data_IF_188347349953
#
_entry.id   IF_188347349953
#
_cell.length_a   1.000
_cell.length_b   1.000
_cell.length_c   1.000
_cell.angle_alpha   90.00
_cell.angle_beta   90.00
_cell.angle_gamma   90.00
#
_symmetry.space_group_name_H-M   'P 1'
#
loop_
_entity.id
_entity.type
_entity.pdbx_description
1 polymer ?
2 non-polymer ?
3 non-polymer ?
4 non-polymer ?
5 non-polymer ?
6 non-polymer ?
7 water ?
#
# COMPACT_ATOMS: atom_id res chain seq x y z
N UNK A 4 -7.18 3.95 -34.95
CA UNK A 4 -5.72 4.15 -35.20
C UNK A 4 -5.06 2.79 -35.49
N UNK A 5 -3.99 2.81 -36.29
CA UNK A 5 -3.34 1.54 -36.71
C UNK A 5 -2.03 1.34 -35.94
N UNK A 6 -1.96 0.25 -35.18
CA UNK A 6 -0.77 -0.06 -34.38
C UNK A 6 -0.57 -1.59 -34.27
N UNK A 7 0.62 -2.01 -33.88
CA UNK A 7 1.02 -3.41 -33.75
C UNK A 7 1.52 -3.79 -32.36
N UNK A 8 1.85 -2.79 -31.56
CA UNK A 8 2.27 -2.98 -30.18
C UNK A 8 1.62 -1.81 -29.42
N UNK A 9 1.20 -2.08 -28.18
CA UNK A 9 0.57 -1.03 -27.38
C UNK A 9 0.63 -1.33 -25.90
N UNK A 10 0.74 -0.29 -25.10
CA UNK A 10 0.58 -0.41 -23.65
C UNK A 10 -0.71 0.37 -23.38
N UNK A 11 -1.72 -0.32 -22.83
CA UNK A 11 -2.99 0.35 -22.57
C UNK A 11 -3.63 -0.16 -21.29
N UNK A 12 -4.66 0.56 -20.80
CA UNK A 12 -5.39 0.09 -19.62
C UNK A 12 -6.10 -1.23 -19.96
N UNK A 13 -6.16 -2.15 -19.00
CA UNK A 13 -6.89 -3.41 -19.19
C UNK A 13 -8.40 -3.12 -19.18
N UNK A 14 -9.17 -3.99 -19.80
CA UNK A 14 -10.64 -3.93 -19.80
C UNK A 14 -11.15 -5.31 -19.33
N UNK A 15 -12.46 -5.42 -19.02
CA UNK A 15 -13.04 -6.71 -18.64
C UNK A 15 -12.77 -7.81 -19.68
N UNK A 16 -12.77 -7.43 -20.97
CA UNK A 16 -12.54 -8.36 -22.07
C UNK A 16 -11.11 -8.96 -22.08
N UNK A 17 -10.15 -8.28 -21.44
CA UNK A 17 -8.77 -8.78 -21.36
C UNK A 17 -8.53 -9.73 -20.20
N UNK A 18 -9.44 -9.79 -19.20
CA UNK A 18 -9.17 -10.53 -17.97
C UNK A 18 -8.92 -12.01 -18.14
N UNK A 19 -9.61 -12.66 -19.07
CA UNK A 19 -9.43 -14.08 -19.29
C UNK A 19 -7.99 -14.40 -19.75
N UNK A 20 -7.42 -13.57 -20.64
CA UNK A 20 -6.04 -13.79 -21.11
C UNK A 20 -5.05 -13.28 -20.06
N UNK A 21 -5.36 -12.14 -19.43
CA UNK A 21 -4.48 -11.57 -18.41
C UNK A 21 -4.33 -12.53 -17.21
N UNK A 22 -5.37 -13.32 -16.90
CA UNK A 22 -5.30 -14.25 -15.77
C UNK A 22 -4.22 -15.31 -15.92
N UNK A 23 -3.86 -15.65 -17.17
CA UNK A 23 -2.79 -16.60 -17.41
C UNK A 23 -1.46 -16.03 -16.92
N UNK A 24 -1.20 -14.75 -17.26
CA UNK A 24 0.04 -14.09 -16.84
C UNK A 24 0.02 -13.83 -15.35
N UNK A 25 -1.13 -13.46 -14.80
CA UNK A 25 -1.26 -13.21 -13.36
C UNK A 25 -0.97 -14.51 -12.60
N UNK A 26 -1.44 -15.65 -13.14
CA UNK A 26 -1.16 -16.94 -12.53
C UNK A 26 0.34 -17.26 -12.58
N UNK A 27 1.01 -16.94 -13.68
CA UNK A 27 2.46 -17.15 -13.78
C UNK A 27 3.21 -16.28 -12.76
N UNK A 28 2.75 -15.05 -12.58
CA UNK A 28 3.34 -14.13 -11.62
C UNK A 28 3.21 -14.70 -10.20
N UNK A 29 2.02 -15.27 -9.87
CA UNK A 29 1.84 -15.87 -8.54
C UNK A 29 2.79 -17.07 -8.37
N UNK A 30 2.99 -17.86 -9.44
CA UNK A 30 3.91 -18.99 -9.37
C UNK A 30 5.35 -18.48 -9.15
N UNK A 31 5.71 -17.30 -9.69
CA UNK A 31 7.06 -16.72 -9.46
C UNK A 31 7.29 -16.52 -7.96
N UNK A 32 6.25 -16.12 -7.23
CA UNK A 32 6.31 -15.91 -5.79
C UNK A 32 6.02 -17.17 -4.95
N UNK A 33 6.00 -18.35 -5.58
CA UNK A 33 5.82 -19.61 -4.86
C UNK A 33 4.44 -20.24 -4.80
N UNK A 34 3.42 -19.58 -5.36
CA UNK A 34 2.07 -20.17 -5.33
C UNK A 34 1.92 -21.32 -6.32
N UNK A 35 0.99 -22.24 -6.03
CA UNK A 35 0.69 -23.34 -6.95
C UNK A 35 -0.22 -22.78 -8.05
N UNK A 36 -0.04 -23.21 -9.30
CA UNK A 36 -0.89 -22.74 -10.40
C UNK A 36 -2.35 -23.10 -10.17
N UNK A 37 -3.23 -22.12 -10.28
CA UNK A 37 -4.66 -22.32 -10.13
C UNK A 37 -5.33 -21.22 -10.92
N UNK A 38 -5.60 -21.46 -12.19
CA UNK A 38 -6.16 -20.44 -13.08
C UNK A 38 -7.47 -19.88 -12.60
N UNK A 39 -8.35 -20.73 -12.08
CA UNK A 39 -9.65 -20.26 -11.60
C UNK A 39 -9.49 -19.28 -10.41
N UNK A 40 -8.63 -19.64 -9.45
CA UNK A 40 -8.36 -18.83 -8.26
C UNK A 40 -7.68 -17.52 -8.70
N UNK A 41 -6.68 -17.61 -9.59
CA UNK A 41 -5.98 -16.42 -10.07
C UNK A 41 -6.91 -15.46 -10.78
N UNK A 42 -7.76 -15.98 -11.66
CA UNK A 42 -8.72 -15.13 -12.39
C UNK A 42 -9.74 -14.48 -11.45
N UNK A 43 -10.25 -15.22 -10.47
CA UNK A 43 -11.18 -14.67 -9.51
C UNK A 43 -10.58 -13.47 -8.73
N UNK A 44 -9.33 -13.62 -8.27
CA UNK A 44 -8.69 -12.56 -7.50
C UNK A 44 -8.27 -11.40 -8.38
N UNK A 45 -7.87 -11.69 -9.63
CA UNK A 45 -7.53 -10.63 -10.60
C UNK A 45 -8.76 -9.76 -10.84
N UNK A 46 -9.94 -10.40 -10.98
CA UNK A 46 -11.19 -9.67 -11.20
C UNK A 46 -11.55 -8.84 -9.95
N UNK A 47 -11.32 -9.40 -8.75
CA UNK A 47 -11.56 -8.66 -7.49
C UNK A 47 -10.67 -7.39 -7.45
N UNK A 48 -9.36 -7.53 -7.80
CA UNK A 48 -8.48 -6.36 -7.82
C UNK A 48 -8.87 -5.37 -8.90
N UNK A 49 -9.23 -5.88 -10.09
CA UNK A 49 -9.65 -5.01 -11.19
C UNK A 49 -10.86 -4.16 -10.80
N UNK A 50 -11.75 -4.72 -9.96
CA UNK A 50 -12.96 -4.05 -9.47
C UNK A 50 -12.75 -3.15 -8.24
N UNK A 51 -11.50 -3.01 -7.78
CA UNK A 51 -11.19 -2.09 -6.69
C UNK A 51 -11.10 -0.73 -7.33
N UNK A 52 -11.77 0.27 -6.73
CA UNK A 52 -11.85 1.61 -7.32
C UNK A 52 -10.54 2.31 -7.63
N UNK A 53 -9.55 2.12 -6.79
CA UNK A 53 -8.29 2.81 -6.93
C UNK A 53 -7.20 1.99 -7.60
N UNK A 54 -7.53 0.81 -8.16
CA UNK A 54 -6.51 -0.01 -8.83
C UNK A 54 -6.45 0.36 -10.30
N UNK A 55 -5.25 0.32 -10.87
CA UNK A 55 -5.03 0.65 -12.28
C UNK A 55 -4.16 -0.45 -12.91
N UNK A 56 -4.67 -1.14 -13.91
CA UNK A 56 -3.87 -2.16 -14.59
C UNK A 56 -3.46 -1.64 -15.95
N UNK A 57 -2.20 -1.77 -16.32
CA UNK A 57 -1.75 -1.52 -17.69
C UNK A 57 -1.24 -2.85 -18.22
N UNK A 58 -1.52 -3.13 -19.48
CA UNK A 58 -1.04 -4.35 -20.13
C UNK A 58 -0.26 -3.99 -21.38
N UNK A 59 0.72 -4.82 -21.73
CA UNK A 59 1.54 -4.59 -22.94
C UNK A 59 1.12 -5.67 -23.91
N UNK A 60 0.70 -5.28 -25.10
CA UNK A 60 0.25 -6.21 -26.13
C UNK A 60 1.16 -6.12 -27.35
N UNK A 61 1.62 -7.27 -27.86
CA UNK A 61 2.50 -7.28 -29.03
C UNK A 61 1.92 -8.30 -29.99
N UNK A 62 1.52 -7.87 -31.19
CA UNK A 62 0.92 -8.75 -32.21
C UNK A 62 -0.26 -9.57 -31.62
N UNK A 63 -1.16 -8.87 -30.95
CA UNK A 63 -2.40 -9.37 -30.31
C UNK A 63 -2.15 -10.35 -29.15
N UNK A 64 -0.93 -10.45 -28.63
CA UNK A 64 -0.65 -11.30 -27.46
C UNK A 64 -0.32 -10.42 -26.26
N UNK A 65 -0.86 -10.73 -25.07
CA UNK A 65 -0.48 -9.96 -23.87
C UNK A 65 0.89 -10.44 -23.41
N UNK A 66 1.88 -9.56 -23.36
CA UNK A 66 3.25 -9.95 -22.97
C UNK A 66 3.56 -9.71 -21.52
N UNK A 67 2.87 -8.75 -20.90
CA UNK A 67 3.17 -8.37 -19.54
C UNK A 67 2.17 -7.38 -18.99
N UNK A 68 2.27 -7.14 -17.70
CA UNK A 68 1.36 -6.19 -17.05
C UNK A 68 2.00 -5.51 -15.87
N UNK A 69 1.40 -4.40 -15.45
CA UNK A 69 1.74 -3.73 -14.20
C UNK A 69 0.42 -3.41 -13.50
N UNK A 70 0.42 -3.52 -12.17
CA UNK A 70 -0.76 -3.20 -11.38
C UNK A 70 -0.33 -2.13 -10.40
N UNK A 71 -1.04 -1.00 -10.40
CA UNK A 71 -0.76 0.10 -9.49
C UNK A 71 -1.99 0.33 -8.63
N UNK A 72 -1.78 0.91 -7.46
CA UNK A 72 -2.94 1.32 -6.68
C UNK A 72 -2.64 2.58 -5.90
N UNK A 73 -3.69 3.33 -5.64
CA UNK A 73 -3.57 4.63 -4.97
C UNK A 73 -3.15 4.49 -3.52
N UNK A 74 -2.16 5.29 -3.15
CA UNK A 74 -1.67 5.44 -1.79
C UNK A 74 -1.90 6.88 -1.32
N UNK A 75 -1.97 7.06 0.00
CA UNK A 75 -2.20 8.36 0.61
C UNK A 75 -1.04 8.63 1.57
N UNK A 76 -0.41 9.81 1.46
CA UNK A 76 0.67 10.20 2.34
C UNK A 76 0.13 11.19 3.35
N UNK A 77 -0.03 10.77 4.60
CA UNK A 77 -0.53 11.68 5.64
C UNK A 77 0.40 12.88 5.86
N UNK A 78 1.71 12.64 5.82
CA UNK A 78 2.68 13.71 6.03
C UNK A 78 2.57 14.78 4.97
N UNK A 79 2.53 14.40 3.70
CA UNK A 79 2.44 15.37 2.61
C UNK A 79 1.02 15.86 2.32
N UNK A 80 -0.01 15.15 2.83
CA UNK A 80 -1.41 15.40 2.54
C UNK A 80 -1.67 15.34 1.05
N UNK A 81 -1.15 14.28 0.44
CA UNK A 81 -1.30 14.09 -0.99
C UNK A 81 -1.28 12.61 -1.32
N UNK A 82 -1.57 12.28 -2.57
CA UNK A 82 -1.59 10.89 -2.99
C UNK A 82 -0.33 10.52 -3.76
N UNK A 83 -0.11 9.22 -3.83
CA UNK A 83 0.97 8.64 -4.62
C UNK A 83 0.49 7.29 -5.16
N UNK A 84 1.30 6.66 -5.99
CA UNK A 84 0.91 5.33 -6.51
C UNK A 84 1.88 4.28 -6.03
N UNK A 85 1.36 3.09 -5.73
CA UNK A 85 2.20 1.98 -5.39
C UNK A 85 2.20 1.06 -6.61
N UNK A 86 3.38 0.68 -7.09
CA UNK A 86 3.50 -0.26 -8.18
C UNK A 86 3.57 -1.62 -7.48
N UNK A 87 2.44 -2.33 -7.42
CA UNK A 87 2.34 -3.55 -6.63
C UNK A 87 2.87 -4.78 -7.31
N UNK A 88 2.52 -4.97 -8.57
CA UNK A 88 2.92 -6.15 -9.31
C UNK A 88 3.46 -5.74 -10.69
N UNK A 89 4.52 -6.42 -11.15
CA UNK A 89 5.16 -6.15 -12.42
C UNK A 89 5.53 -7.55 -12.96
N UNK A 90 5.16 -7.88 -14.22
CA UNK A 90 5.50 -9.21 -14.75
C UNK A 90 5.49 -9.23 -16.28
N UNK A 91 6.47 -9.91 -16.88
CA UNK A 91 6.54 -10.13 -18.33
C UNK A 91 6.74 -11.65 -18.51
N UNK A 92 5.93 -12.28 -19.40
CA UNK A 92 6.03 -13.72 -19.60
C UNK A 92 7.39 -14.04 -20.26
N UNK A 93 8.01 -15.17 -19.89
CA UNK A 93 9.38 -15.45 -20.37
C UNK A 93 9.61 -15.39 -21.89
N UNK A 94 8.66 -15.84 -22.71
CA UNK A 94 8.84 -15.79 -24.18
C UNK A 94 9.12 -14.35 -24.69
N UNK A 95 8.64 -13.33 -23.96
CA UNK A 95 8.78 -11.94 -24.40
C UNK A 95 9.77 -11.11 -23.58
N UNK A 96 10.59 -11.75 -22.72
CA UNK A 96 11.52 -10.99 -21.87
C UNK A 96 12.69 -10.40 -22.63
N UNK A 97 13.23 -9.30 -22.07
CA UNK A 97 14.38 -8.58 -22.60
C UNK A 97 14.13 -7.93 -23.98
N UNK A 98 12.88 -7.55 -24.20
CA UNK A 98 12.40 -6.86 -25.39
C UNK A 98 11.90 -5.44 -25.03
N UNK A 99 11.95 -5.03 -23.75
CA UNK A 99 11.51 -3.70 -23.33
C UNK A 99 10.06 -3.64 -22.86
N UNK A 100 9.35 -4.79 -22.72
CA UNK A 100 7.96 -4.74 -22.24
C UNK A 100 7.84 -4.07 -20.87
N UNK A 101 8.68 -4.49 -19.87
CA UNK A 101 8.62 -3.90 -18.53
C UNK A 101 9.00 -2.43 -18.57
N UNK A 102 10.02 -2.07 -19.36
CA UNK A 102 10.41 -0.66 -19.50
C UNK A 102 9.22 0.16 -20.04
N UNK A 103 8.55 -0.33 -21.10
CA UNK A 103 7.39 0.38 -21.69
C UNK A 103 6.21 0.46 -20.70
N UNK A 104 5.97 -0.62 -19.95
CA UNK A 104 4.89 -0.60 -18.94
C UNK A 104 5.17 0.46 -17.87
N UNK A 105 6.41 0.53 -17.39
CA UNK A 105 6.77 1.47 -16.35
C UNK A 105 6.82 2.90 -16.89
N UNK A 106 7.23 3.09 -18.15
CA UNK A 106 7.17 4.41 -18.80
C UNK A 106 5.74 4.95 -18.78
N UNK A 107 4.77 4.09 -19.12
CA UNK A 107 3.36 4.48 -19.12
C UNK A 107 2.87 4.73 -17.69
N UNK A 108 3.26 3.88 -16.72
CA UNK A 108 2.88 4.07 -15.32
C UNK A 108 3.36 5.43 -14.80
N UNK A 109 4.58 5.82 -15.19
CA UNK A 109 5.13 7.12 -14.80
C UNK A 109 4.32 8.27 -15.40
N UNK A 110 3.99 8.19 -16.69
CA UNK A 110 3.18 9.23 -17.35
C UNK A 110 1.80 9.34 -16.71
N UNK A 111 1.20 8.19 -16.39
CA UNK A 111 -0.09 8.11 -15.72
C UNK A 111 -0.01 8.78 -14.33
N UNK A 112 1.00 8.43 -13.52
CA UNK A 112 1.17 9.00 -12.18
C UNK A 112 1.37 10.53 -12.26
N UNK A 113 2.09 11.02 -13.28
CA UNK A 113 2.28 12.46 -13.47
C UNK A 113 0.97 13.13 -13.83
N UNK A 114 0.16 12.49 -14.69
CA UNK A 114 -1.18 13.00 -15.06
C UNK A 114 -2.06 13.16 -13.81
N UNK A 115 -1.95 12.23 -12.88
CA UNK A 115 -2.72 12.23 -11.63
C UNK A 115 -2.12 13.11 -10.51
N UNK A 116 -1.02 13.83 -10.80
CA UNK A 116 -0.26 14.66 -9.88
C UNK A 116 0.18 13.90 -8.64
N UNK A 117 0.60 12.63 -8.81
CA UNK A 117 1.09 11.84 -7.71
C UNK A 117 2.43 12.39 -7.18
N UNK A 118 2.71 12.19 -5.88
CA UNK A 118 4.01 12.60 -5.31
C UNK A 118 5.15 11.75 -5.88
N UNK A 119 4.88 10.46 -6.08
CA UNK A 119 5.88 9.49 -6.47
C UNK A 119 5.19 8.18 -6.83
N UNK A 120 5.99 7.23 -7.31
CA UNK A 120 5.59 5.83 -7.45
C UNK A 120 6.52 5.10 -6.48
N UNK A 121 5.96 4.30 -5.57
CA UNK A 121 6.78 3.52 -4.64
C UNK A 121 6.52 2.03 -4.86
N UNK A 122 7.48 1.20 -4.53
CA UNK A 122 7.30 -0.24 -4.64
C UNK A 122 8.18 -0.98 -3.68
N UNK A 123 7.93 -2.26 -3.50
CA UNK A 123 8.77 -3.18 -2.74
C UNK A 123 9.06 -4.38 -3.65
N UNK A 124 10.32 -4.79 -3.71
CA UNK A 124 10.71 -5.96 -4.49
C UNK A 124 11.63 -6.81 -3.61
N UNK A 125 11.77 -8.11 -3.90
CA UNK A 125 12.64 -8.97 -3.06
C UNK A 125 14.09 -8.42 -3.09
N UNK A 126 14.77 -8.38 -1.93
CA UNK A 126 16.14 -7.91 -1.85
C UNK A 126 17.08 -8.75 -2.72
N UNK A 127 16.74 -10.02 -3.01
CA UNK A 127 17.55 -10.91 -3.85
C UNK A 127 17.18 -10.85 -5.36
N UNK A 128 16.17 -10.02 -5.73
CA UNK A 128 15.72 -9.95 -7.12
C UNK A 128 16.63 -8.98 -7.89
N UNK A 129 17.80 -9.45 -8.29
CA UNK A 129 18.76 -8.59 -8.98
C UNK A 129 18.22 -8.05 -10.33
N UNK A 130 17.41 -8.83 -11.07
CA UNK A 130 16.85 -8.36 -12.34
C UNK A 130 15.93 -7.15 -12.14
N UNK A 131 15.04 -7.23 -11.13
CA UNK A 131 14.12 -6.12 -10.87
C UNK A 131 14.88 -4.88 -10.40
N UNK A 132 15.95 -5.05 -9.58
CA UNK A 132 16.70 -3.87 -9.11
C UNK A 132 17.31 -3.11 -10.30
N UNK A 133 17.84 -3.82 -11.30
CA UNK A 133 18.43 -3.22 -12.49
C UNK A 133 17.35 -2.49 -13.31
N UNK A 134 16.15 -3.13 -13.44
CA UNK A 134 15.03 -2.53 -14.15
C UNK A 134 14.63 -1.19 -13.47
N UNK A 135 14.39 -1.21 -12.15
CA UNK A 135 13.92 -0.03 -11.45
C UNK A 135 14.95 1.09 -11.48
N UNK A 136 16.23 0.75 -11.32
CA UNK A 136 17.30 1.75 -11.40
C UNK A 136 17.35 2.37 -12.80
N UNK A 137 17.14 1.56 -13.85
CA UNK A 137 17.10 2.07 -15.22
C UNK A 137 15.97 3.10 -15.39
N UNK A 138 14.81 2.83 -14.78
CA UNK A 138 13.63 3.68 -14.87
C UNK A 138 13.60 4.91 -13.98
N UNK A 139 14.67 5.16 -13.23
CA UNK A 139 14.74 6.34 -12.39
C UNK A 139 14.34 6.15 -10.94
N UNK A 140 14.15 4.90 -10.49
CA UNK A 140 13.81 4.64 -9.09
C UNK A 140 15.09 4.63 -8.24
N UNK A 141 14.96 5.03 -6.98
CA UNK A 141 16.03 5.08 -6.01
C UNK A 141 15.72 4.12 -4.85
N UNK A 142 16.71 3.34 -4.41
CA UNK A 142 16.58 2.40 -3.30
C UNK A 142 16.36 3.20 -2.00
N UNK A 145 16.19 4.15 4.41
CA UNK A 145 15.78 4.74 5.68
C UNK A 145 14.72 3.97 6.43
N UNK A 146 13.96 3.09 5.77
CA UNK A 146 12.84 2.41 6.44
C UNK A 146 13.03 0.90 6.61
N UNK A 147 12.40 0.35 7.65
CA UNK A 147 12.42 -1.06 8.00
C UNK A 147 10.99 -1.62 8.01
N UNK A 148 10.75 -2.76 7.36
CA UNK A 148 9.45 -3.38 7.35
C UNK A 148 9.27 -4.29 8.54
N UNK A 149 8.05 -4.29 9.12
CA UNK A 149 7.68 -5.21 10.20
C UNK A 149 6.34 -5.85 9.84
N UNK A 150 6.13 -7.10 10.21
CA UNK A 150 4.86 -7.79 9.97
C UNK A 150 4.35 -8.45 11.24
N UNK A 151 3.04 -8.40 11.45
CA UNK A 151 2.37 -9.12 12.51
C UNK A 151 1.51 -10.15 11.82
N UNK A 152 1.84 -11.43 11.96
CA UNK A 152 1.12 -12.48 11.19
C UNK A 152 -0.21 -12.88 11.84
N UNK A 153 -0.65 -12.17 12.87
CA UNK A 153 -1.99 -12.42 13.45
C UNK A 153 -2.17 -13.92 13.75
N UNK B 6 -18.28 3.79 30.76
CA UNK B 6 -16.82 3.73 30.61
C UNK B 6 -16.16 5.12 30.76
N UNK B 7 -14.86 5.15 30.99
CA UNK B 7 -14.06 6.37 31.20
C UNK B 7 -12.87 6.50 30.21
N UNK B 8 -12.54 5.40 29.57
CA UNK B 8 -11.48 5.32 28.57
C UNK B 8 -12.00 4.37 27.53
N UNK B 9 -11.66 4.64 26.26
CA UNK B 9 -12.11 3.74 25.19
C UNK B 9 -11.23 3.84 23.95
N UNK B 10 -11.02 2.70 23.27
CA UNK B 10 -10.42 2.69 21.94
C UNK B 10 -11.59 2.34 21.04
N UNK B 11 -11.93 3.22 20.09
CA UNK B 11 -13.05 2.95 19.21
C UNK B 11 -12.82 3.53 17.82
N UNK B 12 -13.67 3.15 16.84
CA UNK B 12 -13.56 3.74 15.50
C UNK B 12 -13.89 5.24 15.59
N UNK B 13 -13.22 6.06 14.77
CA UNK B 13 -13.53 7.49 14.72
C UNK B 13 -14.90 7.70 14.04
N UNK B 14 -15.53 8.84 14.34
CA UNK B 14 -16.80 9.26 13.73
C UNK B 14 -16.62 10.70 13.22
N UNK B 15 -17.57 11.20 12.40
CA UNK B 15 -17.52 12.59 11.92
C UNK B 15 -17.39 13.60 13.06
N UNK B 16 -18.04 13.33 14.20
CA UNK B 16 -18.03 14.19 15.38
C UNK B 16 -16.63 14.33 16.02
N UNK B 17 -15.75 13.35 15.79
CA UNK B 17 -14.41 13.37 16.33
C UNK B 17 -13.41 14.13 15.45
N UNK B 18 -13.74 14.40 14.18
CA UNK B 18 -12.75 14.92 13.23
C UNK B 18 -12.13 16.25 13.59
N UNK B 19 -12.90 17.15 14.20
CA UNK B 19 -12.35 18.46 14.57
C UNK B 19 -11.23 18.31 15.58
N UNK B 20 -11.42 17.45 16.61
CA UNK B 20 -10.38 17.22 17.61
C UNK B 20 -9.27 16.32 17.04
N UNK B 21 -9.64 15.30 16.28
CA UNK B 21 -8.66 14.39 15.69
C UNK B 21 -7.70 15.13 14.76
N UNK B 22 -8.18 16.18 14.06
CA UNK B 22 -7.32 16.92 13.12
C UNK B 22 -6.15 17.60 13.81
N UNK B 23 -6.31 17.98 15.09
CA UNK B 23 -5.22 18.57 15.87
C UNK B 23 -4.10 17.57 16.04
N UNK B 24 -4.44 16.32 16.43
CA UNK B 24 -3.46 15.25 16.60
C UNK B 24 -2.84 14.82 15.29
N UNK B 25 -3.65 14.78 14.23
CA UNK B 25 -3.15 14.43 12.91
C UNK B 25 -2.15 15.50 12.45
N UNK B 26 -2.43 16.77 12.74
CA UNK B 26 -1.52 17.85 12.41
C UNK B 26 -0.22 17.75 13.23
N UNK B 27 -0.30 17.35 14.52
CA UNK B 27 0.92 17.12 15.33
C UNK B 27 1.76 15.98 14.76
N UNK B 28 1.11 14.91 14.30
CA UNK B 28 1.77 13.77 13.69
C UNK B 28 2.52 14.22 12.44
N UNK B 29 1.89 15.08 11.62
CA UNK B 29 2.55 15.57 10.42
C UNK B 29 3.80 16.41 10.80
N UNK B 30 3.70 17.21 11.86
CA UNK B 30 4.83 18.02 12.35
C UNK B 30 6.01 17.16 12.81
N UNK B 31 5.73 15.94 13.35
CA UNK B 31 6.79 15.02 13.77
C UNK B 31 7.65 14.60 12.58
N UNK B 32 7.03 14.44 11.41
CA UNK B 32 7.75 14.10 10.20
C UNK B 32 8.23 15.30 9.38
N UNK B 33 8.22 16.49 9.97
CA UNK B 33 8.76 17.67 9.31
C UNK B 33 7.81 18.61 8.59
N UNK B 34 6.50 18.32 8.59
CA UNK B 34 5.56 19.22 7.91
C UNK B 34 5.27 20.46 8.74
N UNK B 35 4.94 21.57 8.07
CA UNK B 35 4.56 22.78 8.79
C UNK B 35 3.10 22.63 9.22
N UNK B 36 2.75 23.12 10.41
CA UNK B 36 1.38 23.05 10.90
C UNK B 36 0.41 23.78 9.97
N UNK B 37 -0.66 23.10 9.59
CA UNK B 37 -1.67 23.69 8.73
C UNK B 37 -2.95 22.92 9.02
N UNK B 38 -3.73 23.41 9.99
CA UNK B 38 -4.94 22.73 10.41
C UNK B 38 -5.95 22.56 9.29
N UNK B 39 -6.09 23.54 8.40
CA UNK B 39 -7.03 23.43 7.30
C UNK B 39 -6.65 22.25 6.37
N UNK B 40 -5.38 22.18 5.99
CA UNK B 40 -4.84 21.16 5.10
C UNK B 40 -4.94 19.79 5.81
N UNK B 41 -4.54 19.72 7.09
CA UNK B 41 -4.58 18.47 7.84
C UNK B 41 -6.01 17.96 7.98
N UNK B 42 -6.96 18.83 8.32
CA UNK B 42 -8.35 18.43 8.48
C UNK B 42 -8.95 17.98 7.16
N UNK B 43 -8.66 18.69 6.05
CA UNK B 43 -9.18 18.32 4.74
C UNK B 43 -8.73 16.90 4.35
N UNK B 44 -7.45 16.60 4.55
CA UNK B 44 -6.90 15.30 4.17
C UNK B 44 -7.36 14.21 5.10
N UNK B 45 -7.49 14.51 6.39
CA UNK B 45 -8.01 13.56 7.37
C UNK B 45 -9.46 13.18 6.98
N UNK B 46 -10.26 14.17 6.57
CA UNK B 46 -11.65 13.89 6.17
C UNK B 46 -11.67 13.08 4.86
N UNK B 47 -10.74 13.34 3.93
CA UNK B 47 -10.63 12.56 2.69
C UNK B 47 -10.32 11.09 3.04
N UNK B 48 -9.36 10.86 3.95
CA UNK B 48 -9.01 9.49 4.33
C UNK B 48 -10.13 8.84 5.10
N UNK B 49 -10.83 9.58 5.99
CA UNK B 49 -11.95 9.08 6.78
C UNK B 49 -13.10 8.61 5.88
N UNK B 50 -13.35 9.33 4.78
CA UNK B 50 -14.44 8.96 3.87
C UNK B 50 -14.11 7.82 2.92
N UNK B 51 -12.84 7.42 2.84
CA UNK B 51 -12.40 6.37 1.94
C UNK B 51 -12.80 5.02 2.54
N UNK B 52 -13.44 4.18 1.75
CA UNK B 52 -13.95 2.89 2.19
C UNK B 52 -12.89 1.92 2.71
N UNK B 53 -11.65 2.01 2.21
CA UNK B 53 -10.61 1.07 2.59
C UNK B 53 -9.72 1.52 3.76
N UNK B 54 -10.01 2.67 4.39
CA UNK B 54 -9.20 3.07 5.53
C UNK B 54 -9.97 2.97 6.83
N UNK B 55 -9.27 2.69 7.90
CA UNK B 55 -9.89 2.48 9.20
C UNK B 55 -9.12 3.26 10.24
N UNK B 56 -9.79 4.13 10.98
CA UNK B 56 -9.15 4.90 12.04
C UNK B 56 -9.67 4.40 13.35
N UNK B 57 -8.77 4.16 14.30
CA UNK B 57 -9.14 3.90 15.68
C UNK B 57 -8.55 5.03 16.50
N UNK B 58 -9.28 5.50 17.49
CA UNK B 58 -8.81 6.57 18.37
C UNK B 58 -8.89 6.14 19.81
N UNK B 59 -7.97 6.64 20.64
CA UNK B 59 -7.97 6.33 22.07
C UNK B 59 -8.44 7.59 22.77
N UNK B 60 -9.47 7.46 23.58
CA UNK B 60 -10.05 8.59 24.32
C UNK B 60 -9.97 8.36 25.82
N UNK B 61 -9.51 9.35 26.57
CA UNK B 61 -9.39 9.24 28.03
C UNK B 61 -10.05 10.47 28.60
N UNK B 62 -11.15 10.29 29.39
CA UNK B 62 -11.89 11.42 29.99
C UNK B 62 -12.26 12.49 28.92
N UNK B 63 -12.86 12.02 27.82
CA UNK B 63 -13.32 12.83 26.68
C UNK B 63 -12.19 13.54 25.87
N UNK B 64 -10.92 13.23 26.12
CA UNK B 64 -9.81 13.82 25.34
C UNK B 64 -9.23 12.75 24.42
N UNK B 65 -8.99 13.08 23.14
CA UNK B 65 -8.33 12.11 22.24
C UNK B 65 -6.85 12.12 22.55
N UNK B 66 -6.29 10.97 22.94
CA UNK B 66 -4.88 10.85 23.29
C UNK B 66 -4.01 10.35 22.13
N UNK B 67 -4.60 9.64 21.20
CA UNK B 67 -3.84 9.03 20.10
C UNK B 67 -4.70 8.36 19.08
N UNK B 68 -4.08 7.97 17.98
CA UNK B 68 -4.84 7.29 16.92
C UNK B 68 -3.94 6.34 16.13
N UNK B 69 -4.58 5.43 15.41
CA UNK B 69 -3.90 4.54 14.47
C UNK B 69 -4.73 4.57 13.19
N UNK B 70 -4.06 4.54 12.04
CA UNK B 70 -4.75 4.54 10.76
C UNK B 70 -4.28 3.31 10.02
N UNK B 71 -5.22 2.48 9.56
CA UNK B 71 -4.91 1.30 8.77
C UNK B 71 -5.58 1.39 7.43
N UNK B 72 -5.02 0.69 6.45
CA UNK B 72 -5.74 0.60 5.16
C UNK B 72 -5.58 -0.74 4.52
N UNK B 73 -6.57 -1.13 3.73
CA UNK B 73 -6.60 -2.44 3.10
C UNK B 73 -5.54 -2.59 2.03
N UNK B 74 -4.85 -3.72 2.10
CA UNK B 74 -3.88 -4.17 1.12
C UNK B 74 -4.34 -5.49 0.50
N UNK B 75 -3.86 -5.78 -0.70
CA UNK B 75 -4.21 -6.99 -1.43
C UNK B 75 -2.93 -7.75 -1.77
N UNK B 76 -2.88 -9.05 -1.48
CA UNK B 76 -1.72 -9.88 -1.76
C UNK B 76 -2.05 -10.75 -2.95
N UNK B 77 -1.46 -10.47 -4.11
CA UNK B 77 -1.71 -11.27 -5.32
C UNK B 77 -1.26 -12.72 -5.14
N UNK B 78 -0.13 -12.93 -4.47
CA UNK B 78 0.38 -14.27 -4.25
C UNK B 78 -0.58 -15.13 -3.47
N UNK B 79 -1.06 -14.60 -2.33
CA UNK B 79 -1.97 -15.35 -1.48
C UNK B 79 -3.43 -15.30 -1.93
N UNK B 80 -3.78 -14.36 -2.81
CA UNK B 80 -5.16 -14.11 -3.22
C UNK B 80 -6.02 -13.79 -2.03
N UNK B 81 -5.51 -12.88 -1.21
CA UNK B 81 -6.20 -12.49 0.01
C UNK B 81 -5.83 -11.06 0.39
N UNK B 82 -6.49 -10.54 1.41
CA UNK B 82 -6.24 -9.17 1.85
C UNK B 82 -5.45 -9.15 3.14
N UNK B 83 -4.86 -8.01 3.40
CA UNK B 83 -4.13 -7.74 4.64
C UNK B 83 -4.30 -6.25 4.99
N UNK B 84 -3.80 -5.83 6.14
CA UNK B 84 -3.91 -4.42 6.51
C UNK B 84 -2.53 -3.80 6.62
N UNK B 85 -2.40 -2.55 6.20
CA UNK B 85 -1.16 -1.81 6.39
C UNK B 85 -1.42 -0.81 7.54
N UNK B 86 -0.54 -0.79 8.53
CA UNK B 86 -0.63 0.17 9.62
C UNK B 86 0.18 1.38 9.13
N UNK B 87 -0.52 2.39 8.65
CA UNK B 87 0.11 3.54 7.98
C UNK B 87 0.62 4.60 8.93
N UNK B 88 -0.20 4.96 9.92
CA UNK B 88 0.16 6.02 10.86
C UNK B 88 -0.19 5.59 12.31
N UNK B 89 0.68 5.93 13.27
CA UNK B 89 0.41 5.67 14.72
C UNK B 89 0.98 6.87 15.49
N UNK B 90 0.16 7.47 16.36
CA UNK B 90 0.62 8.66 17.08
C UNK B 90 -0.10 8.80 18.42
N UNK B 91 0.63 9.17 19.46
CA UNK B 91 0.08 9.50 20.76
C UNK B 91 0.64 10.87 21.15
N UNK B 92 -0.22 11.79 21.60
CA UNK B 92 0.24 13.14 21.94
C UNK B 92 1.19 13.07 23.15
N UNK B 93 2.26 13.87 23.15
CA UNK B 93 3.28 13.74 24.22
C UNK B 93 2.80 13.70 25.68
N UNK B 94 1.81 14.50 26.04
CA UNK B 94 1.30 14.51 27.43
C UNK B 94 0.81 13.11 27.87
N UNK B 95 0.30 12.31 26.90
CA UNK B 95 -0.27 11.02 27.23
C UNK B 95 0.62 9.81 26.91
N UNK B 96 1.90 10.04 26.65
CA UNK B 96 2.80 8.95 26.32
C UNK B 96 3.21 8.10 27.52
N UNK B 97 3.59 6.86 27.21
CA UNK B 97 4.07 5.86 28.14
C UNK B 97 3.01 5.45 29.16
N UNK B 98 1.74 5.41 28.70
CA UNK B 98 0.58 4.99 29.52
C UNK B 98 -0.17 3.82 28.86
N UNK B 99 0.33 3.29 27.74
CA UNK B 99 -0.30 2.19 27.06
C UNK B 99 -1.27 2.57 25.96
N UNK B 100 -1.42 3.87 25.60
CA UNK B 100 -2.32 4.25 24.51
C UNK B 100 -1.97 3.54 23.18
N UNK B 101 -0.69 3.59 22.76
CA UNK B 101 -0.28 2.95 21.49
C UNK B 101 -0.47 1.44 21.56
N UNK B 102 -0.13 0.83 22.70
CA UNK B 102 -0.33 -0.61 22.89
C UNK B 102 -1.84 -0.95 22.72
N UNK B 103 -2.72 -0.18 23.37
CA UNK B 103 -4.17 -0.44 23.27
C UNK B 103 -4.69 -0.21 21.84
N UNK B 104 -4.18 0.81 21.16
CA UNK B 104 -4.59 1.08 19.78
C UNK B 104 -4.19 -0.10 18.87
N UNK B 105 -2.97 -0.61 19.03
CA UNK B 105 -2.48 -1.72 18.22
C UNK B 105 -3.16 -3.03 18.58
N UNK B 106 -3.49 -3.23 19.86
CA UNK B 106 -4.26 -4.40 20.31
C UNK B 106 -5.62 -4.44 19.57
N UNK B 107 -6.26 -3.28 19.47
CA UNK B 107 -7.55 -3.20 18.77
C UNK B 107 -7.36 -3.42 17.28
N UNK B 108 -6.31 -2.83 16.68
CA UNK B 108 -6.04 -3.02 15.24
C UNK B 108 -5.84 -4.51 14.93
N UNK B 109 -5.17 -5.25 15.83
CA UNK B 109 -4.96 -6.69 15.66
C UNK B 109 -6.30 -7.44 15.71
N UNK B 110 -7.14 -7.12 16.68
CA UNK B 110 -8.46 -7.77 16.80
C UNK B 110 -9.33 -7.47 15.58
N UNK B 111 -9.30 -6.21 15.10
CA UNK B 111 -10.00 -5.79 13.90
C UNK B 111 -9.49 -6.58 12.67
N UNK B 112 -8.16 -6.67 12.48
CA UNK B 112 -7.61 -7.39 11.35
C UNK B 112 -7.99 -8.90 11.39
N UNK B 113 -8.06 -9.48 12.60
CA UNK B 113 -8.48 -10.88 12.76
C UNK B 113 -9.98 -11.02 12.40
N UNK B 114 -10.81 -10.05 12.81
CA UNK B 114 -12.25 -10.02 12.48
C UNK B 114 -12.44 -10.03 10.95
N UNK B 115 -11.56 -9.29 10.24
CA UNK B 115 -11.62 -9.17 8.78
C UNK B 115 -10.91 -10.30 8.02
N UNK B 116 -10.41 -11.32 8.74
CA UNK B 116 -9.64 -12.45 8.23
C UNK B 116 -8.44 -12.01 7.41
N UNK B 117 -7.75 -10.95 7.86
CA UNK B 117 -6.55 -10.47 7.18
C UNK B 117 -5.40 -11.48 7.31
N UNK B 118 -4.49 -11.51 6.32
CA UNK B 118 -3.32 -12.39 6.40
C UNK B 118 -2.37 -11.90 7.50
N UNK B 119 -2.24 -10.58 7.64
CA UNK B 119 -1.28 -9.97 8.52
C UNK B 119 -1.54 -8.47 8.61
N UNK B 120 -0.78 -7.80 9.47
CA UNK B 120 -0.69 -6.35 9.51
C UNK B 120 0.76 -6.06 9.16
N UNK B 121 1.01 -5.22 8.16
CA UNK B 121 2.37 -4.87 7.77
C UNK B 121 2.57 -3.35 7.94
N UNK B 122 3.82 -2.95 8.12
CA UNK B 122 4.13 -1.52 8.21
C UNK B 122 5.60 -1.28 7.86
N UNK B 123 5.94 -0.01 7.66
CA UNK B 123 7.33 0.44 7.46
C UNK B 123 7.56 1.58 8.43
N UNK B 124 8.69 1.56 9.15
CA UNK B 124 9.01 2.65 10.08
C UNK B 124 10.47 3.02 9.86
N UNK B 125 10.89 4.24 10.25
CA UNK B 125 12.30 4.64 10.05
C UNK B 125 13.24 3.69 10.80
N UNK B 126 14.35 3.29 10.18
CA UNK B 126 15.31 2.38 10.79
C UNK B 126 15.87 2.94 12.11
N UNK B 127 15.93 4.27 12.25
CA UNK B 127 16.44 4.95 13.44
C UNK B 127 15.35 5.29 14.49
N UNK B 128 14.10 4.87 14.25
CA UNK B 128 13.01 5.16 15.19
C UNK B 128 13.01 4.08 16.28
N UNK B 129 13.86 4.28 17.31
CA UNK B 129 14.02 3.34 18.43
C UNK B 129 12.69 3.04 19.09
N UNK B 130 11.92 4.08 19.40
CA UNK B 130 10.66 3.96 20.14
C UNK B 130 9.67 3.09 19.38
N UNK B 131 9.50 3.34 18.09
CA UNK B 131 8.54 2.55 17.32
C UNK B 131 8.98 1.09 17.22
N UNK B 132 10.29 0.82 17.08
CA UNK B 132 10.74 -0.59 16.98
C UNK B 132 10.41 -1.35 18.24
N UNK B 133 10.61 -0.71 19.39
CA UNK B 133 10.33 -1.35 20.66
C UNK B 133 8.82 -1.60 20.82
N UNK B 134 8.01 -0.63 20.40
CA UNK B 134 6.54 -0.77 20.42
C UNK B 134 6.11 -1.97 19.57
N UNK B 135 6.55 -2.02 18.32
CA UNK B 135 6.11 -3.07 17.40
C UNK B 135 6.55 -4.45 17.86
N UNK B 136 7.79 -4.56 18.35
CA UNK B 136 8.29 -5.83 18.86
C UNK B 136 7.49 -6.28 20.08
N UNK B 137 7.09 -5.33 20.94
CA UNK B 137 6.26 -5.68 22.10
C UNK B 137 4.92 -6.26 21.65
N UNK B 138 4.34 -5.70 20.57
CA UNK B 138 3.03 -6.11 20.04
C UNK B 138 3.02 -7.35 19.17
N UNK B 139 4.17 -8.01 19.00
CA UNK B 139 4.23 -9.24 18.22
C UNK B 139 4.60 -9.08 16.76
N UNK B 140 5.12 -7.89 16.37
CA UNK B 140 5.58 -7.68 15.00
C UNK B 140 7.01 -8.20 14.87
N UNK B 141 7.35 -8.69 13.68
CA UNK B 141 8.67 -9.23 13.39
C UNK B 141 9.32 -8.40 12.33
N UNK B 142 10.56 -8.05 12.54
CA UNK B 142 11.39 -7.30 11.59
C UNK B 142 11.55 -8.18 10.34
N UNK B 143 11.38 -7.61 9.14
CA UNK B 143 11.51 -8.40 7.92
C UNK B 143 12.27 -7.62 6.89
N UNK B 144 13.42 -8.15 6.42
CA UNK B 144 14.20 -7.47 5.39
C UNK B 144 14.24 -8.26 4.07
N UNK B 145 13.28 -9.20 3.86
CA UNK B 145 13.21 -9.94 2.61
C UNK B 145 12.98 -9.00 1.42
N UNK B 146 12.23 -7.92 1.61
CA UNK B 146 11.91 -6.97 0.54
C UNK B 146 12.63 -5.64 0.69
N UNK B 147 12.88 -5.00 -0.44
CA UNK B 147 13.52 -3.69 -0.56
C UNK B 147 12.58 -2.67 -1.21
N UNK B 148 12.44 -1.49 -0.59
CA UNK B 148 11.60 -0.43 -1.14
C UNK B 148 12.36 0.43 -2.12
N UNK B 149 11.69 0.86 -3.21
CA UNK B 149 12.23 1.78 -4.20
C UNK B 149 11.23 2.91 -4.43
N UNK B 150 11.70 4.13 -4.69
CA UNK B 150 10.82 5.27 -4.97
C UNK B 150 11.22 5.97 -6.26
N UNK B 151 10.24 6.40 -7.04
CA UNK B 151 10.47 7.22 -8.23
C UNK B 151 9.85 8.57 -7.89
N UNK B 152 10.66 9.57 -7.60
CA UNK B 152 10.17 10.87 -7.20
C UNK B 152 9.67 11.69 -8.38
N UNK B 153 8.44 12.13 -8.32
CA UNK B 153 7.85 12.88 -9.39
C UNK B 153 7.74 14.33 -8.95
X LIG C 1 19.10 -9.51 -16.09
X LIG C 1 19.54 -8.28 -15.84
X LIG C 1 18.90 -7.12 -15.98
X LIG C 1 17.66 -7.31 -16.46
X LIG C 1 17.07 -8.52 -16.77
X LIG C 1 17.85 -9.68 -16.57
X LIG C 1 17.43 -10.92 -16.84
X LIG C 1 15.78 -8.33 -17.23
X LIG C 1 15.61 -7.03 -17.19
X LIG C 1 16.72 -6.35 -16.73
X LIG C 1 16.85 -4.90 -16.58
X LIG C 1 17.92 -4.27 -17.48
X LIG C 1 18.35 -3.09 -16.80
X LIG C 1 17.07 -3.96 -18.71
X LIG C 1 17.70 -2.97 -19.54
X LIG C 1 18.60 -3.53 -20.77
X LIG C 1 19.91 -3.97 -20.16
X LIG C 1 18.75 -2.32 -21.67
X LIG C 1 17.88 -4.67 -21.44
X LIG C 1 15.79 -3.42 -18.08
X LIG C 1 15.61 -4.29 -16.94
X LIG C 1 14.57 -3.44 -18.97
X LIG C 1 14.35 -4.77 -19.47
X LIG C 1 12.95 -5.18 -20.09
X LIG C 1 13.20 -5.96 -21.33
X LIG C 1 12.01 -4.03 -20.17
X LIG C 1 12.49 -6.23 -18.97
X LIG C 1 11.49 -7.46 -19.20
X LIG C 1 10.39 -6.98 -20.07
X LIG C 1 12.26 -8.66 -19.61
X LIG C 1 10.85 -7.65 -17.77
X LIG C 1 11.01 -8.40 -15.46
X LIG C 1 11.70 -7.66 -16.61
X LIG C 1 11.88 -8.25 -14.20
X LIG C 1 9.64 -7.76 -15.22
X LIG C 1 10.86 -9.90 -15.84
X LIG C 1 12.15 -10.54 -15.90
X LIG C 1 9.92 -10.70 -14.93
X LIG C 1 8.71 -10.74 -15.15
X LIG C 1 10.49 -11.37 -13.91
X LIG C 1 9.73 -12.18 -12.99
X LIG C 1 8.81 -11.38 -12.08
X LIG C 1 9.54 -10.24 -11.43
X LIG C 1 10.68 -10.35 -11.00
X LIG C 1 8.88 -9.07 -11.43
X LIG C 1 9.38 -7.91 -10.73
X LIG C 1 9.02 -8.03 -9.31
X LIG C 1 7.22 -7.89 -9.12
X LIG D 1 7.55 12.12 -1.79
X LIG E 1 -5.29 -3.24 -28.55
X LIG F 1 -13.77 -2.22 -18.71
X LIG G 1 6.54 -10.72 -31.70
X LIG H 1 -5.91 -3.22 -5.76
X LIG I 1 -2.82 -13.28 -24.79
X LIG J 1 19.61 3.49 -5.75
X LIG K 1 9.00 -16.30 -13.70
X LIG L 1 -5.10 5.96 -18.08
X LIG M 1 0.94 -7.31 -35.40
X LIG N 1 -16.02 -9.78 -20.19
X LIG O 1 5.74 17.23 4.21
X LIG P 1 0.09 -6.01 -2.76
X LIG Q 1 11.26 4.45 24.43
X LIG Q 1 11.30 3.12 24.29
X LIG Q 1 10.29 2.28 24.06
X LIG Q 1 9.13 2.92 24.02
X LIG Q 1 8.92 4.29 24.15
X LIG Q 1 10.06 5.08 24.37
X LIG Q 1 10.02 6.40 24.55
X LIG Q 1 7.57 4.60 24.03
X LIG Q 1 7.01 3.43 23.85
X LIG Q 1 7.87 2.38 23.84
X LIG Q 1 7.56 0.98 23.61
X LIG Q 1 7.80 0.10 24.82
X LIG Q 1 8.07 -1.24 24.40
X LIG Q 1 6.43 0.21 25.48
X LIG Q 1 6.17 -0.78 26.49
X LIG Q 1 6.52 -0.42 28.03
X LIG Q 1 6.03 0.94 28.44
X LIG Q 1 8.04 -0.52 28.12
X LIG Q 1 5.90 -1.55 28.85
X LIG Q 1 5.52 0.04 24.29
X LIG Q 1 6.16 0.88 23.29
X LIG Q 1 4.12 0.52 24.54
X LIG Q 1 4.16 1.91 24.93
X LIG Q 1 2.88 2.90 24.95
X LIG Q 1 2.87 3.56 26.27
X LIG Q 1 1.68 2.15 24.49
X LIG Q 1 3.35 3.89 23.80
X LIG Q 1 2.84 5.39 23.64
X LIG Q 1 1.39 5.45 23.89
X LIG Q 1 3.75 6.33 24.39
X LIG Q 1 3.08 5.69 22.06
X LIG Q 1 4.52 6.09 20.15
X LIG Q 1 4.31 5.29 21.43
X LIG Q 1 5.74 5.52 19.42
X LIG Q 1 3.27 5.95 19.27
X LIG Q 1 4.75 7.59 20.51
X LIG Q 1 5.96 7.77 21.23
X LIG Q 1 4.67 8.56 19.34
X LIG Q 1 3.58 8.99 18.98
X LIG Q 1 5.83 8.90 18.75
X LIG Q 1 5.90 9.72 17.55
X LIG Q 1 5.18 9.08 16.37
X LIG Q 1 5.84 7.78 15.93
X LIG Q 1 7.03 7.58 16.12
X LIG Q 1 5.04 6.89 15.34
X LIG Q 1 5.59 5.81 14.51
X LIG Q 1 4.98 5.67 13.14
X LIG Q 1 5.65 4.18 12.31
X LIG Q 1 4.29 3.62 11.32
X LIG Q 1 3.30 4.27 11.15
X LIG Q 1 4.52 2.27 10.74
X LIG R 1 1.36 -13.50 5.12
X LIG S 1 -12.91 5.16 10.52
X LIG T 1 -1.87 -1.21 28.75
X LIG U 1 9.10 6.50 11.45
X LIG V 1 -14.62 -1.98 13.68
X LIG W 1 -16.58 8.08 23.50
X LIG X 1 1.75 -12.21 0.63
X LIG Y 1 -5.96 21.42 1.77
X LIG Z 1 0.34 6.15 3.48
#
# INVERSE_FOLDING_TARGET
MHHHHHHMIVRRATYEDLSQLAVLFDEYRQFYGASSNLEESHHFLKQRFENKESVFFIHIKDEKITGFVLLYLGFSSVACSTYYILDDVYVTPLFRRQGSAKQLIDTAILFAKQENALRISLETQSNNHESHRLYEKMGFIRDSEFQTFHCFLK
MHHHHHHMIVRRATYEDLSQLAVLFDEYRQFYGASSNLEESHHFLKQRFENKESVFFIHIKDEKITGFVLLYLGFSSVACSTYYILDDVYVTPLFRRQGSAKQLIDTAILFAKQENALRISLETQSNNHESHRLYEKMGFIRDSEFQTFHCFLK
COA N1A C2A N3A C4A C5A C6A N6A N7A C8A N9A C1B C2B O2B C3B O3B P3B O7A O8A O9A C4B O4B C5B O5B P1A O1A O2A O3A P2A O4A O5A O6A CBP CCP CDP CEP CAP OAP C9P O9P N8P C7P C6P C5P O5P N4P C3P C2P S1P
BR BR
BR BR
BR BR
BR BR
BR BR
BR BR
BR BR
BR BR
BR BR
BR BR
BR BR
NA NA
MG MG
ACO N1A C2A N3A C4A C5A C6A N6A N7A C8A N9A C1B C2B O2B C3B O3B P3B O7A O8A O9A C4B O4B C5B O5B P1A O1A O2A O3A P2A O4A O5A O6A CBP CCP CDP CEP CAP OAP C9P O9P N8P C7P C6P C5P O5P N4P C3P C2P S1P C O CH3
BR BR
BR BR
BR BR
BR BR
BR BR
BR BR
BR BR
NA NA
MG MG
#
